data_IF_829917932246
#
_entry.id   IF_829917932246
#
_cell.length_a   1.000
_cell.length_b   1.000
_cell.length_c   1.000
_cell.angle_alpha   90.00
_cell.angle_beta   90.00
_cell.angle_gamma   90.00
#
_symmetry.space_group_name_H-M   'P 1'
#
loop_
_entity.id
_entity.type
_entity.pdbx_description
1 polymer ?
#
# COMPACT_ATOMS: atom_id res chain seq x y z
N UNK A 1 17.57 -2.01 -9.80
CA UNK A 1 18.13 -3.34 -9.27
C UNK A 1 17.04 -4.26 -8.45
N UNK A 2 16.92 -5.75 -8.15
CA UNK A 2 15.65 -5.92 -7.83
C UNK A 2 16.46 -7.20 -7.37
N UNK A 3 15.69 -8.32 -6.08
CA UNK A 3 16.25 -9.51 -5.76
C UNK A 3 14.48 -10.18 -5.70
N UNK A 4 15.03 -11.32 -6.25
CA UNK A 4 13.70 -12.09 -6.37
C UNK A 4 14.16 -13.27 -5.15
N UNK A 5 13.23 -13.57 -3.90
CA UNK A 5 13.94 -14.86 -2.99
C UNK A 5 13.35 -15.87 -3.59
N UNK A 6 13.98 -16.42 -4.93
CA UNK A 6 13.68 -17.76 -5.40
C UNK A 6 14.74 -18.29 -6.15
N UNK A 7 15.34 -19.40 -6.24
CA UNK A 7 16.40 -20.01 -6.55
C UNK A 7 15.97 -20.36 -8.42
N UNK A 8 16.73 -19.48 -9.10
CA UNK A 8 16.93 -19.37 -10.56
C UNK A 8 17.73 -21.45 -11.05
N UNK A 9 17.53 -22.16 -10.81
CA UNK A 9 17.34 -23.49 -10.96
C UNK A 9 16.96 -23.86 -12.30
N UNK A 10 15.57 -23.68 -11.86
CA UNK A 10 14.77 -24.10 -13.02
C UNK A 10 14.54 -22.98 -13.78
N UNK A 11 14.97 -21.73 -14.07
CA UNK A 11 15.19 -20.79 -15.40
C UNK A 11 13.67 -19.83 -15.08
N UNK A 12 12.99 -20.40 -14.37
CA UNK A 12 11.69 -19.42 -14.47
C UNK A 12 11.57 -18.30 -13.62
N UNK A 13 12.55 -17.97 -13.42
CA UNK A 13 12.50 -16.64 -12.58
C UNK A 13 12.69 -15.71 -13.30
N UNK A 14 11.71 -14.54 -13.14
CA UNK A 14 11.33 -13.45 -13.92
C UNK A 14 11.59 -12.06 -13.48
N UNK A 15 11.90 -10.97 -14.18
CA UNK A 15 11.85 -9.24 -13.86
C UNK A 15 10.41 -9.23 -13.28
N UNK A 16 10.37 -8.56 -11.83
CA UNK A 16 9.00 -8.34 -11.29
C UNK A 16 8.16 -7.21 -11.27
N UNK A 17 9.03 -6.32 -12.88
CA UNK A 17 8.36 -5.36 -13.65
C UNK A 17 7.63 -5.50 -14.71
N UNK A 18 8.07 -6.45 -14.95
CA UNK A 18 7.18 -6.79 -16.31
C UNK A 18 6.66 -8.76 -16.46
N UNK A 19 6.68 -9.73 -15.73
CA UNK A 19 6.43 -10.80 -15.85
C UNK A 19 5.63 -10.76 -14.36
N UNK A 20 4.40 -11.69 -14.05
CA UNK A 20 3.86 -11.92 -13.14
C UNK A 20 4.36 -13.14 -12.44
N UNK A 21 4.29 -12.91 -10.70
CA UNK A 21 5.29 -13.28 -10.30
C UNK A 21 4.68 -14.70 -9.87
N UNK A 22 3.40 -15.51 -10.22
CA UNK A 22 2.87 -16.68 -9.46
C UNK A 22 4.04 -18.24 -9.31
N UNK A 23 4.71 -17.95 -9.74
CA UNK A 23 5.41 -18.96 -9.47
C UNK A 23 6.19 -19.09 -7.99
N UNK A 24 6.18 -17.93 -7.54
CA UNK A 24 6.49 -17.59 -6.02
C UNK A 24 5.85 -17.92 -4.68
N UNK A 25 3.78 -17.83 -5.33
CA UNK A 25 3.16 -18.67 -4.72
C UNK A 25 1.85 -18.93 -5.59
N UNK A 26 0.74 -19.51 -4.83
CA UNK A 26 -0.11 -19.61 -5.54
C UNK A 26 -1.02 -18.22 -5.88
N UNK A 27 -1.87 -18.15 -7.05
CA UNK A 27 -2.35 -16.77 -7.16
C UNK A 27 -3.41 -16.37 -5.92
N UNK A 28 -3.95 -17.63 -5.47
CA UNK A 28 -4.97 -16.88 -4.73
C UNK A 28 -4.39 -16.18 -3.74
N UNK A 29 -3.16 -16.13 -2.93
CA UNK A 29 -2.23 -15.49 -2.15
C UNK A 29 -2.46 -14.04 -2.63
N UNK A 30 -1.92 -13.77 -3.87
CA UNK A 30 -1.89 -12.36 -4.48
C UNK A 30 -3.67 -11.84 -4.14
N UNK A 31 -4.34 -12.34 -4.75
CA UNK A 31 -6.05 -12.55 -4.18
C UNK A 31 -6.22 -11.94 -3.08
N UNK A 32 -5.72 -12.46 -2.13
CA UNK A 32 -6.47 -12.60 -0.79
C UNK A 32 -5.36 -11.27 0.15
N UNK A 33 -4.08 -11.01 -0.60
CA UNK A 33 -3.33 -9.58 -0.45
C UNK A 33 -4.16 -7.91 -0.87
N UNK A 34 -4.42 -8.35 -2.02
CA UNK A 34 -5.58 -7.20 -2.69
C UNK A 34 -6.46 -7.32 -2.11
N UNK A 35 -7.27 -8.09 -1.55
CA UNK A 35 -8.47 -8.06 -0.65
C UNK A 35 -7.65 -7.27 0.80
N UNK A 36 -6.99 -8.04 1.42
CA UNK A 36 -6.30 -7.49 2.46
C UNK A 36 -5.98 -5.90 2.90
N UNK A 37 -5.48 -4.97 1.17
CA UNK A 37 -5.07 -4.01 0.65
C UNK A 37 -6.30 -3.10 0.45
N UNK A 38 -7.33 -3.15 -0.05
CA UNK A 38 -8.62 -3.05 -0.09
C UNK A 38 -9.33 -2.75 1.09
N UNK A 39 -8.87 -3.77 1.89
CA UNK A 39 -10.10 -3.27 3.34
C UNK A 39 -9.54 -2.24 4.57
N UNK A 40 -8.23 -2.50 4.01
CA UNK A 40 -7.06 -1.41 4.81
C UNK A 40 -7.60 0.06 4.11
N UNK A 41 -7.60 0.23 2.91
CA UNK A 41 -7.85 1.40 2.44
C UNK A 41 -9.34 1.69 2.93
N UNK A 42 -10.59 1.11 2.90
CA UNK A 42 -12.03 0.93 3.29
C UNK A 42 -12.13 1.70 4.90
N UNK A 43 -11.14 1.06 5.72
CA UNK A 43 -10.95 1.04 7.59
C UNK A 43 -10.02 2.18 7.47
N UNK A 44 -9.05 2.38 6.76
CA UNK A 44 -7.68 3.72 7.14
C UNK A 44 -8.42 4.78 6.39
N UNK A 45 -9.13 4.93 5.64
CA UNK A 45 -9.54 5.79 5.00
C UNK A 45 -10.36 7.33 6.18
N UNK A 46 -11.48 6.37 6.22
CA UNK A 46 -12.75 7.03 7.00
C UNK A 46 -12.02 7.33 8.46
N UNK A 47 -11.33 6.42 8.83
CA UNK A 47 -10.48 6.54 10.57
C UNK A 47 -9.65 8.03 10.80
N UNK A 48 -8.58 7.79 10.00
CA UNK A 48 -8.18 8.60 9.26
C UNK A 48 -8.58 10.06 9.72
N UNK A 49 -9.68 10.39 8.40
CA UNK A 49 -10.30 11.46 7.31
C UNK A 49 -10.99 11.80 8.91
N UNK A 50 -11.69 11.23 9.78
CA UNK A 50 -12.72 11.63 10.96
C UNK A 50 -11.62 12.25 12.03
N UNK A 51 -10.43 11.54 12.23
CA UNK A 51 -9.66 12.18 12.96
C UNK A 51 -9.23 13.40 12.65
N UNK A 52 -8.79 14.12 10.97
CA UNK A 52 -8.60 15.18 10.64
C UNK A 52 -9.85 16.17 10.80
N UNK A 53 -11.16 15.55 10.65
CA UNK A 53 -12.36 16.52 10.25
C UNK A 53 -12.76 17.04 11.78
N UNK A 54 -12.39 16.18 12.69
CA UNK A 54 -12.72 16.31 14.22
C UNK A 54 -12.11 17.08 14.69
N UNK A 55 -10.22 17.01 14.23
CA UNK A 55 -9.60 17.87 14.69
C UNK A 55 -9.91 19.27 14.23
N UNK A 56 -10.43 19.44 13.01
CA UNK A 56 -10.41 20.78 12.36
C UNK A 56 -11.64 21.68 13.09
N UNK A 57 -13.14 20.97 13.37
CA UNK A 57 -14.27 21.32 13.75
C UNK A 57 -14.17 21.88 15.51
N UNK A 58 -13.45 20.87 16.15
CA UNK A 58 -13.05 21.55 17.20
C UNK A 58 -12.10 22.46 17.83
N UNK A 59 -12.49 23.42 17.98
CA UNK A 59 -10.87 24.49 18.41
C UNK A 59 -10.42 24.33 19.63
N UNK A 60 -11.03 23.83 20.37
CA UNK A 60 -10.49 23.45 22.00
C UNK A 60 -9.57 21.87 22.13
N UNK A 61 -9.75 21.10 20.48
CA UNK A 61 -8.62 19.98 20.41
C UNK A 61 -6.92 20.77 19.71
N UNK A 62 -6.86 21.92 19.83
CA UNK A 62 -5.79 22.33 19.30
C UNK A 62 -4.56 22.50 20.02
N UNK A 63 -4.24 21.33 20.81
CA UNK A 63 -2.90 21.55 21.83
C UNK A 63 -2.12 20.88 20.74
N UNK A 64 -0.60 21.44 21.78
CA UNK A 64 1.03 20.85 20.68
C UNK A 64 0.87 19.08 20.54
N UNK A 65 -0.08 18.43 21.94
CA UNK A 65 -0.41 17.10 21.63
C UNK A 65 -1.22 16.40 20.71
N UNK A 66 -2.22 17.49 20.01
CA UNK A 66 -3.15 17.31 18.79
C UNK A 66 -2.31 17.16 17.68
N UNK A 67 -1.25 18.20 17.38
CA UNK A 67 -0.79 18.57 16.16
C UNK A 67 0.42 17.19 15.77
N UNK A 68 0.48 16.03 16.62
CA UNK A 68 1.57 14.89 16.31
C UNK A 68 0.27 13.89 15.97
N UNK A 69 -0.31 14.07 16.38
CA UNK A 69 -1.85 13.27 15.66
C UNK A 69 -2.53 13.69 13.84
N UNK A 70 -2.62 14.99 14.05
CA UNK A 70 -2.98 15.41 12.87
C UNK A 70 -1.89 15.33 12.07
N UNK A 71 -0.84 15.14 12.21
CA UNK A 71 0.44 15.29 10.89
C UNK A 71 0.51 13.51 11.20
N UNK A 72 -0.15 12.55 11.49
CA UNK A 72 0.41 11.40 11.75
C UNK A 72 -0.88 10.70 10.98
N UNK A 73 -2.58 11.38 11.07
CA UNK A 73 -3.75 11.17 10.26
C UNK A 73 -3.43 11.91 8.88
N UNK A 74 -2.37 12.94 8.53
CA UNK A 74 -2.44 13.42 7.12
C UNK A 74 -1.62 12.52 6.42
N UNK A 75 -0.37 11.35 7.03
CA UNK A 75 0.53 10.74 6.50
C UNK A 75 -0.23 9.82 6.20
N UNK A 76 -0.84 8.81 6.65
CA UNK A 76 -1.97 8.20 6.78
C UNK A 76 -2.56 8.18 5.40
N UNK A 77 -3.08 9.58 5.22
CA UNK A 77 -3.78 9.68 4.04
C UNK A 77 -2.98 9.77 2.56
N UNK A 78 -1.64 9.94 2.80
CA UNK A 78 -0.95 9.52 1.80
C UNK A 78 -0.40 8.12 1.33
N UNK A 79 -0.15 7.35 2.72
CA UNK A 79 -0.10 5.88 2.55
C UNK A 79 -1.26 5.70 2.10
N UNK A 80 -2.28 5.36 2.18
CA UNK A 80 -3.75 5.24 1.77
C UNK A 80 -3.94 5.39 0.25
N UNK A 81 -3.38 7.09 -0.06
CA UNK A 81 -3.81 6.89 -1.64
C UNK A 81 -2.69 6.79 -2.68
N UNK A 82 -1.31 7.02 -2.34
CA UNK A 82 -0.34 5.83 -2.80
C UNK A 82 0.24 4.86 -3.05
N UNK A 83 0.66 4.36 -1.29
CA UNK A 83 1.52 3.14 -1.37
C UNK A 83 0.08 2.12 -1.19
N UNK A 84 -1.26 2.04 -0.52
CA UNK A 84 -1.79 0.90 -0.80
C UNK A 84 -2.78 0.59 -1.86
N UNK A 85 -3.24 1.88 -2.85
CA UNK A 85 -3.98 1.52 -3.83
C UNK A 85 -2.80 1.45 -4.98
N UNK A 86 -1.62 1.30 -4.73
CA UNK A 86 -0.23 1.20 -6.22
C UNK A 86 -0.30 -0.11 -5.70
N UNK A 87 -0.25 -0.59 -4.28
CA UNK A 87 -0.36 -2.06 -3.87
C UNK A 87 -1.10 -3.36 -4.28
N UNK A 88 -2.26 -2.48 -4.03
CA UNK A 88 -3.28 -3.06 -4.12
C UNK A 88 -3.74 -3.64 -6.23
N UNK A 89 -3.07 -2.61 -6.94
CA UNK A 89 -3.27 -3.11 -8.55
C UNK A 89 -2.21 -3.57 -8.57
N UNK A 90 -1.18 -3.47 -7.47
CA UNK A 90 0.52 -4.96 -8.05
C UNK A 90 -0.19 -6.00 -7.98
N UNK A 91 -0.62 -6.01 -6.68
CA UNK A 91 -1.18 -7.31 -6.05
C UNK A 91 -2.62 -8.21 -7.10
N UNK A 92 -3.04 -7.22 -7.57
CA UNK A 92 -4.51 -7.74 -8.70
C UNK A 92 -3.54 -8.53 -10.02
N UNK A 93 -2.86 -8.01 -10.45
CA UNK A 93 -1.58 -8.59 -11.81
C UNK A 93 -0.96 -9.67 -10.95
N UNK A 94 -0.40 -9.82 -10.11
CA UNK A 94 0.42 -10.78 -9.18
C UNK A 94 2.43 -9.80 -9.84
N UNK A 95 2.35 -8.91 -10.14
CA UNK A 95 3.60 -8.48 -10.53
C UNK A 95 3.61 -6.74 -10.51
N UNK A 96 4.88 -5.96 -10.46
CA UNK A 96 4.21 -4.46 -9.72
C UNK A 96 4.04 -3.97 -11.50
N UNK A 97 3.36 -3.52 -11.72
CA UNK A 97 2.65 -2.57 -12.96
C UNK A 97 3.33 -1.61 -13.81
N UNK A 98 3.53 -0.80 -12.11
CA UNK A 98 4.09 1.17 -12.61
C UNK A 98 5.82 0.65 -12.66
N UNK A 99 6.29 -0.35 -12.92
CA UNK A 99 7.84 -0.31 -13.02
C UNK A 99 8.51 -0.02 -11.84
N UNK A 100 10.26 0.24 -11.77
CA UNK A 100 11.05 0.80 -11.33
C UNK A 100 10.42 2.53 -10.58
N UNK A 101 9.94 3.63 -11.35
CA UNK A 101 9.39 4.58 -11.16
C UNK A 101 8.46 4.62 -10.38
N UNK A 102 7.75 3.79 -10.07
CA UNK A 102 6.38 3.61 -9.24
C UNK A 102 6.92 3.17 -7.89
N UNK A 103 8.12 2.25 -8.11
CA UNK A 103 8.31 1.07 -7.07
C UNK A 103 8.97 2.18 -5.84
N UNK A 104 9.75 3.57 -7.03
CA UNK A 104 10.80 4.70 -6.00
C UNK A 104 9.79 5.46 -5.63
N UNK A 105 8.56 5.94 -6.44
CA UNK A 105 7.44 6.94 -5.42
C UNK A 105 6.96 6.46 -4.20
#
# INVERSE_FOLDING_TARGET
NFYVPFSNKTGVVRSPFEYPQYYLAEPWKYSALAAYMFLLILLGFPINFMTLYVTIQHKKLRTPLNYILLNLAFANHFMVLGGFTVTMYSSMHGYFVFGQTGCYI
#
